data_IF_409517167954
#
_entry.id   IF_409517167954
#
_cell.length_a   1.000
_cell.length_b   1.000
_cell.length_c   1.000
_cell.angle_alpha   90.00
_cell.angle_beta   90.00
_cell.angle_gamma   90.00
#
_symmetry.space_group_name_H-M   'P 1'
#
loop_
_entity.id
_entity.type
_entity.pdbx_description
1 polymer ?
#
# COMPACT_ATOMS: atom_id res chain seq x y z
N UNK A 1 -4.62 -12.12 -17.95
CA UNK A 1 -5.19 -10.95 -17.28
C UNK A 1 -4.65 -11.07 -16.10
N UNK A 2 -3.55 -9.68 -15.67
CA UNK A 2 -3.09 -9.59 -14.62
C UNK A 2 -3.93 -8.17 -13.71
N UNK A 3 -4.32 -8.53 -12.64
CA UNK A 3 -4.84 -7.26 -11.98
C UNK A 3 -4.68 -7.72 -10.13
N UNK A 4 -5.21 -6.49 -9.33
CA UNK A 4 -4.71 -6.71 -8.13
C UNK A 4 -5.47 -8.09 -6.99
N UNK A 5 -6.99 -8.01 -7.41
CA UNK A 5 -7.56 -8.68 -6.77
C UNK A 5 -7.48 -9.83 -6.19
N UNK A 6 -6.92 -10.74 -6.97
CA UNK A 6 -5.72 -12.01 -5.76
C UNK A 6 -4.94 -11.87 -4.99
N UNK A 7 -4.87 -10.42 -4.56
CA UNK A 7 -3.44 -10.37 -3.63
C UNK A 7 -4.46 -9.92 -2.76
N UNK A 8 -6.40 -10.27 -2.09
CA UNK A 8 -6.81 -10.51 -1.40
C UNK A 8 -6.85 -11.97 -0.96
N UNK A 9 -7.07 -12.81 -1.72
CA UNK A 9 -6.35 -13.92 -1.32
C UNK A 9 -5.00 -14.38 -0.56
N UNK A 10 -4.59 -13.58 -0.20
CA UNK A 10 -3.25 -13.48 0.63
C UNK A 10 -3.84 -13.13 2.38
N UNK A 11 -4.93 -12.06 2.16
CA UNK A 11 -5.02 -11.21 3.56
C UNK A 11 -6.47 -12.48 3.88
N UNK A 12 -7.20 -12.91 2.94
CA UNK A 12 -8.20 -14.35 3.36
C UNK A 12 -7.51 -15.57 3.88
N UNK A 13 -6.26 -15.57 3.76
CA UNK A 13 -5.63 -16.90 4.37
C UNK A 13 -5.85 -18.23 3.80
N UNK A 14 -6.42 -18.23 2.10
CA UNK A 14 -6.66 -19.36 1.55
C UNK A 14 -6.07 -19.60 0.29
N UNK A 15 -4.69 -19.14 0.53
CA UNK A 15 -3.95 -19.72 -0.53
C UNK A 15 -2.70 -20.35 0.27
N UNK A 16 -1.79 -21.14 -0.45
CA UNK A 16 -0.35 -22.07 0.25
C UNK A 16 0.32 -20.84 0.44
N UNK A 17 1.29 -21.22 1.17
CA UNK A 17 2.93 -20.32 1.20
C UNK A 17 3.54 -19.88 -0.10
N UNK A 18 3.45 -21.35 -1.18
CA UNK A 18 4.07 -21.27 -2.28
C UNK A 18 3.05 -20.19 -3.75
N UNK A 19 1.79 -20.23 -3.56
CA UNK A 19 0.73 -19.47 -4.17
C UNK A 19 1.48 -17.80 -3.19
N UNK A 20 1.78 -17.79 -2.30
CA UNK A 20 1.38 -16.65 -1.84
C UNK A 20 2.79 -15.52 -2.48
N UNK A 21 4.14 -16.60 -2.34
CA UNK A 21 5.37 -16.05 -3.06
C UNK A 21 4.94 -15.61 -4.73
N UNK A 22 4.26 -16.64 -4.96
CA UNK A 22 3.99 -16.25 -6.84
C UNK A 22 2.98 -14.83 -7.03
N UNK A 23 2.18 -14.98 -5.86
CA UNK A 23 1.54 -13.36 -6.04
C UNK A 23 1.71 -12.18 -5.36
N UNK A 24 2.34 -12.79 -4.52
CA UNK A 24 3.40 -11.69 -3.60
C UNK A 24 4.49 -10.60 -5.73
N UNK A 25 5.31 -11.63 -5.75
CA UNK A 25 6.19 -11.39 -6.80
C UNK A 25 5.36 -11.13 -7.82
N UNK A 26 4.33 -11.12 -8.59
CA UNK A 26 3.61 -11.07 -10.05
C UNK A 26 2.91 -9.32 -9.30
N UNK A 27 2.72 -9.41 -8.06
CA UNK A 27 1.67 -7.91 -7.73
C UNK A 27 2.93 -6.73 -7.59
N UNK A 28 3.85 -7.50 -7.02
CA UNK A 28 4.95 -5.72 -6.54
C UNK A 28 6.21 -6.01 -7.59
N UNK A 29 6.05 -6.58 -8.82
CA UNK A 29 6.84 -6.49 -9.94
C UNK A 29 6.35 -5.55 -11.03
N UNK A 30 7.57 -5.13 -12.05
CA UNK A 30 7.18 -5.42 -13.45
C UNK A 30 5.78 -4.39 -13.83
N UNK A 31 4.24 -4.65 -14.54
CA UNK A 31 3.76 -3.95 -15.09
C UNK A 31 3.01 -4.09 -13.80
N UNK A 32 2.23 -4.55 -12.92
CA UNK A 32 1.45 -4.09 -11.81
C UNK A 32 2.36 -3.43 -11.04
N UNK A 33 3.46 -3.11 -10.95
CA UNK A 33 3.94 -2.42 -10.06
C UNK A 33 3.99 -0.93 -10.74
N UNK A 34 3.59 0.24 -10.06
CA UNK A 34 3.50 1.79 -10.59
C UNK A 34 4.76 2.46 -10.18
N UNK A 35 5.34 1.68 -8.90
CA UNK A 35 6.35 2.64 -7.94
C UNK A 35 5.85 3.44 -6.89
N UNK A 36 3.93 3.49 -7.03
CA UNK A 36 3.25 4.58 -5.65
C UNK A 36 2.27 3.35 -5.29
N UNK A 37 2.21 1.76 -5.71
CA UNK A 37 1.55 0.84 -5.61
C UNK A 37 1.00 0.16 -7.04
N UNK A 38 0.43 -0.97 -6.00
CA UNK A 38 -0.19 -2.15 -7.39
C UNK A 38 -1.39 -1.31 -8.04
N UNK A 39 -1.23 -1.33 -8.93
CA UNK A 39 -2.26 -1.06 -10.30
C UNK A 39 -3.74 -2.14 -10.09
N UNK A 40 -4.63 -1.54 -9.98
CA UNK A 40 -6.00 -2.57 -10.84
C UNK A 40 -5.77 -3.71 -11.17
N UNK A 41 -4.71 -3.01 -12.67
CA UNK A 41 -4.98 -3.62 -13.70
C UNK A 41 -3.13 -3.69 -14.67
N UNK A 42 -2.79 -4.48 -15.01
CA UNK A 42 -1.40 -4.54 -14.95
C UNK A 42 -1.01 -3.48 -16.73
N UNK A 43 0.05 -2.84 -16.46
CA UNK A 43 0.20 -2.51 -17.53
C UNK A 43 0.53 -2.98 -18.66
N UNK A 44 0.44 -3.06 -20.66
CA UNK A 44 -0.19 -3.72 -21.30
C UNK A 44 -1.23 -4.67 -21.21
N UNK A 45 -2.17 -4.47 -20.27
CA UNK A 45 -3.05 -5.29 -20.71
C UNK A 45 -4.32 -4.66 -21.46
N UNK A 46 -5.02 -4.98 -22.62
CA UNK A 46 -6.20 -4.63 -23.62
C UNK A 46 -6.74 -3.17 -22.88
N UNK A 47 -7.29 -3.58 -21.86
CA UNK A 47 -8.28 -2.35 -20.71
C UNK A 47 -7.38 -1.36 -20.35
N UNK A 48 -5.87 -1.61 -20.30
CA UNK A 48 -5.28 -0.59 -19.29
C UNK A 48 -5.33 0.63 -19.89
N UNK A 49 -5.18 1.49 -18.40
CA UNK A 49 -5.57 2.86 -18.63
C UNK A 49 -5.29 3.46 -17.30
N UNK A 50 -4.05 4.31 -17.24
CA UNK A 50 -3.87 4.90 -15.56
C UNK A 50 -4.55 5.89 -15.24
N UNK A 51 -5.65 6.52 -15.88
CA UNK A 51 -6.52 7.42 -15.64
C UNK A 51 -7.66 7.04 -15.30
N UNK A 52 -8.20 4.94 -15.46
CA UNK A 52 -9.26 4.71 -15.02
C UNK A 52 -9.58 4.59 -13.44
N UNK A 53 -11.12 4.73 -13.73
CA UNK A 53 -11.49 3.78 -12.03
C UNK A 53 -10.70 2.58 -11.87
N UNK A 54 -10.54 1.65 -12.78
CA UNK A 54 -10.66 0.25 -12.14
C UNK A 54 -9.31 -0.57 -13.00
N UNK A 55 -8.91 0.10 -14.21
CA UNK A 55 -8.73 -0.20 -15.13
C UNK A 55 -6.97 0.43 -15.33
N UNK A 56 -6.35 0.76 -14.08
CA UNK A 56 -5.10 0.64 -13.96
C UNK A 56 -4.30 1.90 -13.00
N UNK A 57 -5.81 2.51 -12.42
CA UNK A 57 -5.32 3.49 -11.18
C UNK A 57 -4.72 2.19 -10.19
N UNK A 58 -4.45 3.40 -8.83
CA UNK A 58 -3.75 2.47 -7.62
C UNK A 58 -4.84 2.88 -7.03
N UNK A 59 -5.28 1.83 -5.92
CA UNK A 59 -6.16 2.55 -5.16
C UNK A 59 -5.90 1.90 -3.35
N UNK A 60 -5.61 2.93 -2.32
CA UNK A 60 -4.97 3.14 -1.35
C UNK A 60 -5.37 1.47 -0.11
N UNK A 61 -6.56 1.40 0.09
CA UNK A 61 -7.30 0.27 0.65
C UNK A 61 -7.42 -1.28 -0.24
N UNK A 62 -7.20 -0.80 -1.36
CA UNK A 62 -6.63 -2.82 -1.90
C UNK A 62 -5.40 -3.05 -1.81
N UNK A 63 -4.19 -2.31 -1.49
CA UNK A 63 -2.73 -2.08 -1.61
C UNK A 63 -3.08 -2.55 -0.12
N UNK A 64 -3.60 -1.78 0.43
CA UNK A 64 -3.65 -2.04 2.26
C UNK A 64 -3.99 -3.32 2.65
N UNK A 65 -5.83 -3.61 1.59
CA UNK A 65 -5.76 -5.43 2.35
C UNK A 65 -4.23 -6.22 1.68
N UNK A 66 -4.27 -5.88 0.61
CA UNK A 66 -2.39 -6.84 -0.28
C UNK A 66 -1.41 -6.59 0.94
N UNK A 67 -1.30 -5.56 1.33
CA UNK A 67 -0.54 -5.37 2.38
C UNK A 67 -0.59 -6.33 4.04
N UNK A 68 -1.81 -6.37 4.46
CA UNK A 68 -2.03 -7.44 5.52
C UNK A 68 -2.11 -8.42 5.08
N UNK A 69 -2.47 -9.08 4.14
CA UNK A 69 -2.35 -10.35 3.62
C UNK A 69 -0.71 -10.82 3.36
N UNK A 70 0.05 -9.88 2.94
CA UNK A 70 1.62 -10.08 2.56
C UNK A 70 2.45 -10.39 3.88
N UNK A 71 2.08 -9.86 4.88
CA UNK A 71 3.03 -9.52 6.28
C UNK A 71 2.29 -11.35 7.55
N UNK A 72 0.48 -11.15 6.74
CA UNK A 72 0.15 -12.58 7.40
C UNK A 72 0.95 -14.36 6.84
N UNK A 73 1.70 -14.03 5.81
CA UNK A 73 2.64 -15.01 5.16
C UNK A 73 4.39 -14.71 4.93
N UNK A 74 4.48 -13.63 6.28
CA UNK A 74 5.76 -13.44 6.08
C UNK A 74 6.83 -12.81 5.17
N UNK A 75 5.67 -12.09 4.26
CA UNK A 75 6.33 -11.38 3.47
C UNK A 75 7.18 -10.05 3.57
N UNK A 76 7.74 -9.95 4.47
CA UNK A 76 8.37 -8.83 4.95
C UNK A 76 8.91 -7.85 3.65
N UNK A 77 9.60 -8.21 2.81
CA UNK A 77 10.15 -6.90 2.21
C UNK A 77 9.44 -6.80 1.08
N UNK A 78 8.06 -7.20 0.70
CA UNK A 78 6.95 -7.07 0.18
C UNK A 78 6.43 -5.80 0.82
N UNK A 79 5.82 -6.23 1.87
CA UNK A 79 5.37 -4.90 2.83
C UNK A 79 6.07 -4.11 3.22
N UNK A 80 7.09 -4.07 3.08
CA UNK A 80 8.36 -2.70 3.51
C UNK A 80 8.08 -2.08 1.98
N UNK A 81 8.31 -2.65 1.02
CA UNK A 81 8.42 -1.75 -0.22
C UNK A 81 6.73 -1.33 -0.30
N UNK A 82 5.40 -1.52 -0.53
CA UNK A 82 4.53 -1.50 -0.57
C UNK A 82 3.81 -0.48 0.36
N UNK A 83 3.95 -0.92 2.14
CA UNK A 83 3.90 0.58 2.67
C UNK A 83 5.06 1.90 2.69
N UNK A 84 6.31 1.48 2.43
CA UNK A 84 6.89 2.90 1.91
C UNK A 84 6.07 3.35 0.64
N UNK A 85 5.79 2.88 -0.11
CA UNK A 85 5.40 3.65 -1.62
C UNK A 85 4.19 4.50 -1.26
N UNK A 86 3.48 3.81 -0.41
CA UNK A 86 1.48 4.91 0.34
C UNK A 86 2.19 5.21 0.94
N UNK A 87 3.16 5.39 1.90
CA UNK A 87 3.66 6.38 2.87
C UNK A 87 3.78 7.89 2.58
N UNK A 88 4.96 7.35 1.50
CA UNK A 88 5.90 8.56 0.68
C UNK A 88 4.51 9.14 -0.01
N UNK A 89 3.54 8.72 -0.89
CA UNK A 89 2.60 9.03 -1.56
C UNK A 89 1.73 10.04 -0.67
N UNK A 90 1.57 9.93 0.24
CA UNK A 90 0.55 10.36 1.25
C UNK A 90 1.61 11.72 1.46
N UNK A 91 3.09 11.02 1.79
CA UNK A 91 3.25 12.88 2.24
C UNK A 91 4.15 13.59 1.57
N UNK A 92 3.87 13.42 0.41
CA UNK A 92 4.24 14.49 -0.78
C UNK A 92 2.92 14.88 -1.37
N UNK A 93 1.62 14.73 -0.86
CA UNK A 93 0.40 15.67 -0.98
C UNK A 93 0.20 16.58 -0.07
N UNK A 94 -0.32 17.85 -0.17
CA UNK A 94 -0.63 18.87 0.99
C UNK A 94 -1.10 18.83 2.30
N UNK A 95 -2.12 17.67 2.16
CA UNK A 95 -2.60 17.27 3.74
C UNK A 95 -2.30 15.81 4.05
N UNK A 96 -0.83 15.61 3.93
CA UNK A 96 -0.62 14.37 3.98
C UNK A 96 -1.52 12.91 4.01
N UNK A 97 -2.34 13.08 2.86
CA UNK A 97 -3.74 11.60 3.07
C UNK A 97 -3.64 11.24 2.01
N UNK A 98 -3.96 10.00 2.46
CA UNK A 98 -4.02 9.20 1.02
C UNK A 98 -5.46 9.48 0.40
N UNK A 99 -5.74 9.58 -1.08
CA UNK A 99 -7.16 9.64 -1.58
C UNK A 99 -7.81 7.97 -1.96
N UNK A 100 -8.84 8.42 -2.45
CA UNK A 100 -9.52 7.35 -2.78
C UNK A 100 -9.24 6.11 -3.85
N UNK A 101 -8.22 7.26 -4.97
CA UNK A 101 -7.26 6.40 -6.00
C UNK A 101 -6.38 7.63 -6.40
N UNK A 102 -5.37 7.22 -7.02
CA UNK A 102 -4.64 8.09 -7.67
C UNK A 102 -4.48 7.21 -9.46
N UNK A 103 -4.16 7.84 -10.14
CA UNK A 103 -3.96 7.63 -11.70
C UNK A 103 -2.42 6.38 -11.60
N UNK A 104 -2.24 5.56 -11.87
CA UNK A 104 -1.33 4.39 -12.00
C UNK A 104 -0.25 4.64 -13.23
N UNK A 105 -0.13 5.91 -13.50
CA UNK A 105 0.93 6.51 -14.23
C UNK A 105 2.77 5.60 -13.07
N UNK A 106 3.37 5.33 -14.30
CA UNK A 106 5.02 4.47 -13.59
C UNK A 106 5.28 6.17 -12.67
N UNK A 107 5.98 5.77 -11.48
CA UNK A 107 6.82 7.05 -10.66
C UNK A 107 7.91 6.95 -11.55
N UNK A 108 7.95 8.30 -12.30
CA UNK A 108 9.47 8.86 -12.57
C UNK A 108 10.25 9.29 -11.14
N UNK A 109 11.42 8.43 -11.62
CA UNK A 109 12.72 8.39 -10.09
C UNK A 109 13.51 9.09 -10.83
N UNK A 110 13.94 10.41 -10.96
CA UNK A 110 15.01 11.60 -11.70
C UNK A 110 15.93 11.05 -10.16
N UNK A 111 17.13 10.92 -10.74
CA UNK A 111 18.40 10.52 -9.56
C UNK A 111 18.80 12.16 -9.15
N UNK A 112 18.89 12.19 -8.11
CA UNK A 112 19.09 14.04 -7.11
C UNK A 112 17.86 14.69 -7.35
N UNK A 113 16.48 14.43 -7.54
CA UNK A 113 15.34 15.11 -7.35
C UNK A 113 14.81 14.52 -6.74
N UNK A 114 13.51 15.25 -5.98
CA UNK A 114 12.88 14.43 -5.23
C UNK A 114 11.78 14.10 -6.53
N UNK A 115 10.98 13.01 -5.78
CA UNK A 115 9.59 12.38 -6.44
C UNK A 115 8.55 13.65 -6.64
N UNK A 116 8.17 13.67 -8.02
CA UNK A 116 6.77 14.32 -7.52
C UNK A 116 5.67 13.46 -7.53
N UNK A 117 4.44 14.09 -6.93
CA UNK A 117 3.26 13.31 -6.21
C UNK A 117 2.75 12.42 -7.13
N UNK A 118 2.24 11.18 -6.94
CA UNK A 118 1.66 10.92 -7.83
C UNK A 118 -0.18 11.51 -8.26
N UNK A 119 -0.29 11.72 -9.72
CA UNK A 119 -1.20 12.26 -10.30
C UNK A 119 -2.72 12.03 -9.88
N UNK A 120 -2.99 12.93 -9.65
CA UNK A 120 -4.27 12.90 -8.63
C UNK A 120 -5.66 12.58 -9.68
N UNK A 121 -6.63 11.72 -9.20
CA UNK A 121 -7.49 11.19 -9.83
C UNK A 121 -8.60 12.43 -9.79
N UNK A 122 -9.19 12.58 -10.74
CA UNK A 122 -10.02 14.13 -10.49
C UNK A 122 -11.35 14.27 -9.93
N UNK A 123 -12.18 12.92 -9.83
CA UNK A 123 -12.99 13.06 -9.12
C UNK A 123 -12.92 11.44 -7.86
N UNK A 124 -11.72 11.97 -7.19
CA UNK A 124 -11.46 10.96 -6.07
C UNK A 124 -12.07 11.48 -5.07
N UNK A 125 -12.40 10.77 -3.91
CA UNK A 125 -12.78 11.26 -2.69
C UNK A 125 -11.68 11.55 -1.78
N UNK A 126 -11.14 12.80 -1.21
CA UNK A 126 -10.46 12.98 -0.13
C UNK A 126 -10.81 13.84 1.06
N UNK A 127 -10.52 12.53 1.86
CA UNK A 127 -10.56 11.29 2.34
C UNK A 127 -11.84 10.52 2.11
N UNK A 128 -11.61 9.54 1.35
CA UNK A 128 -12.37 8.33 1.21
C UNK A 128 -12.85 7.03 2.24
N UNK A 129 -14.20 6.98 2.58
CA UNK A 129 -14.12 5.80 3.91
C UNK A 129 -13.69 4.57 3.99
N UNK A 130 -12.87 3.94 2.90
CA UNK A 130 -12.29 2.85 2.83
C UNK A 130 -10.88 3.23 2.86
N UNK A 131 -10.03 4.41 2.60
CA UNK A 131 -9.07 4.51 2.32
C UNK A 131 -8.98 5.26 3.94
N UNK A 132 -9.50 5.72 4.82
CA UNK A 132 -9.15 6.12 5.83
C UNK A 132 -8.27 5.02 6.89
N UNK A 133 -8.74 3.76 6.76
CA UNK A 133 -7.83 2.69 7.64
C UNK A 133 -6.61 2.26 6.54
N UNK A 134 -6.26 2.97 5.22
CA UNK A 134 -4.90 2.76 4.89
C UNK A 134 -3.78 2.57 5.37
N UNK A 135 -3.49 3.95 5.84
CA UNK A 135 -2.17 4.11 6.33
C UNK A 135 -1.81 3.61 7.76
N UNK A 136 -3.23 3.27 9.06
CA UNK A 136 -2.71 2.28 9.79
C UNK A 136 -2.77 0.80 8.92
N UNK A 137 -3.45 0.40 7.98
CA UNK A 137 -3.66 -0.59 7.96
C UNK A 137 -1.47 -1.15 7.41
N UNK A 138 -1.10 -0.29 6.29
CA UNK A 138 0.15 0.04 6.68
C UNK A 138 1.34 -0.23 7.56
N UNK A 139 1.11 0.43 8.48
CA UNK A 139 1.91 0.79 9.73
C UNK A 139 1.51 -1.12 10.47
N UNK A 140 0.55 -1.66 10.50
CA UNK A 140 -0.12 -2.84 11.14
C UNK A 140 0.75 -3.88 10.24
N UNK A 141 0.77 -3.78 9.04
CA UNK A 141 1.46 -4.98 8.17
C UNK A 141 3.27 -4.38 8.34
N UNK A 142 3.66 -3.25 8.88
CA UNK A 142 4.78 -3.50 8.95
C UNK A 142 5.54 -3.53 10.01
N UNK A 143 4.87 -3.28 11.08
CA UNK A 143 4.83 -3.57 12.51
C UNK A 143 4.56 -4.93 12.75
N UNK A 144 4.10 -5.56 12.31
CA UNK A 144 3.27 -7.37 12.71
C UNK A 144 2.56 -7.13 13.69
N UNK A 145 2.20 -5.89 14.17
CA UNK A 145 1.53 -6.06 15.43
C UNK A 145 0.07 -7.16 16.20
N UNK A 146 0.06 -8.09 17.10
CA UNK A 146 -0.69 -8.70 17.20
C UNK A 146 -1.76 -8.38 18.61
N UNK A 147 -2.75 -8.31 19.08
CA UNK A 147 -3.31 -7.46 20.30
C UNK A 147 -2.84 -8.77 21.38
N UNK A 148 -1.99 -7.66 22.41
CA UNK A 148 -0.99 -8.33 23.48
C UNK A 148 0.26 -8.82 23.33
N UNK A 149 0.44 -8.62 22.04
CA UNK A 149 2.37 -9.46 21.82
C UNK A 149 2.75 -8.09 21.06
N UNK A 150 4.08 -8.12 21.15
CA UNK A 150 5.20 -6.91 20.59
C UNK A 150 5.50 -7.59 19.27
N UNK A 151 4.88 -6.82 17.90
CA UNK A 151 5.15 -6.95 16.87
C UNK A 151 7.01 -7.20 16.47
N UNK A 152 6.97 -7.73 15.32
CA UNK A 152 8.26 -7.95 15.04
C UNK A 152 8.91 -6.74 13.99
N UNK A 153 7.90 -5.94 13.86
CA UNK A 153 8.58 -4.76 13.08
C UNK A 153 9.56 -5.16 11.67
N UNK A 154 9.25 -6.57 10.75
CA UNK A 154 10.09 -6.64 10.34
C UNK A 154 9.60 -5.86 8.38
N UNK A 155 8.38 -5.29 8.71
CA UNK A 155 8.04 -4.75 7.38
C UNK A 155 8.64 -3.04 7.40
N UNK A 156 9.11 -2.50 8.66
CA UNK A 156 9.34 -1.48 8.74
C UNK A 156 10.77 -1.16 8.11
N UNK A 157 10.63 0.09 6.92
CA UNK A 157 11.94 0.54 6.11
C UNK A 157 13.40 0.81 7.53
N UNK A 158 14.32 0.69 6.78
CA UNK A 158 15.22 1.16 7.82
C UNK A 158 15.63 2.48 8.12
N UNK A 159 15.36 3.06 7.39
CA UNK A 159 15.52 4.57 7.03
C UNK A 159 14.42 5.27 7.64
N UNK A 160 13.36 4.69 8.77
CA UNK A 160 12.15 5.40 8.68
C UNK A 160 12.52 5.82 10.44
N UNK A 161 13.89 5.40 11.23
CA UNK A 161 13.88 6.00 12.35
C UNK A 161 12.96 4.77 13.53
N UNK A 162 12.38 6.64 14.37
CA UNK A 162 11.40 5.90 15.39
C UNK A 162 10.11 6.34 14.64
N UNK A 163 9.20 4.51 14.47
CA UNK A 163 7.56 4.29 14.52
C UNK A 163 6.75 4.44 15.73
N UNK A 164 5.38 5.66 15.67
CA UNK A 164 5.07 5.42 16.98
C UNK A 164 3.78 5.58 15.77
N UNK A 165 2.80 4.74 16.60
CA UNK A 165 1.51 4.97 16.30
C UNK A 165 0.66 5.54 17.58
N UNK A 166 -0.26 6.72 17.14
CA UNK A 166 -0.76 7.21 18.56
C UNK A 166 -2.45 7.12 18.22
N UNK A 167 -3.11 6.40 19.17
CA UNK A 167 -4.73 6.43 18.96
C UNK A 167 -5.21 8.29 20.29
N UNK A 168 -5.97 9.21 19.37
CA UNK A 168 -6.45 9.97 20.21
C UNK A 168 -8.10 9.28 20.32
N UNK A 169 -8.49 9.15 21.84
CA UNK A 169 -9.87 9.04 22.15
C UNK A 169 -10.24 9.92 23.17
N UNK A 170 -11.15 10.64 23.07
CA UNK A 170 -11.71 11.77 24.67
C UNK A 170 -11.04 12.61 24.52
N UNK A 171 -9.74 12.99 23.78
CA UNK A 171 -8.57 14.01 24.61
C UNK A 171 -7.60 12.80 24.71
N UNK A 172 -7.16 11.92 25.47
CA UNK A 172 -6.95 11.10 25.85
C UNK A 172 -5.95 11.12 24.47
N UNK A 173 -4.25 10.91 24.78
CA UNK A 173 -3.27 10.27 23.46
C UNK A 173 -2.82 8.93 24.23
N UNK A 174 -3.15 7.52 23.26
CA UNK A 174 -2.70 6.49 23.78
C UNK A 174 -1.75 6.08 22.92
N UNK A 175 -0.37 6.15 23.24
CA UNK A 175 0.95 5.50 22.68
C UNK A 175 0.18 4.16 22.53
N UNK A 176 0.94 3.20 21.14
CA UNK A 176 1.00 2.47 20.63
C UNK A 176 2.86 2.29 20.26
N UNK A 177 3.80 1.77 21.24
CA UNK A 177 5.15 2.00 20.80
C UNK A 177 4.97 0.31 20.59
#
# INVERSE_FOLDING_TARGET
>A
MIVSNPGHALWAGIVSQEQARDIAETLCAGETWSGWGIRTLADGQPRFNPVSYHNGSVWPHDNALIALGLARYGLSEHVKKLARAQLEAAALVPDARLSELFAGFKREQTTGLPSSPPVPYPAACHPQGWDAAAPYAFLWAALEFTPGKRGAARGIPEDWGEVSASVQSEGHWLEVS
#
